data_IF_896166474938
#
_entry.id   IF_896166474938
#
_cell.length_a   1.000
_cell.length_b   1.000
_cell.length_c   1.000
_cell.angle_alpha   90.00
_cell.angle_beta   90.00
_cell.angle_gamma   90.00
#
_symmetry.space_group_name_H-M   'P 1'
#
loop_
_entity.id
_entity.type
_entity.pdbx_description
1 polymer ?
#
# COMPACT_ATOMS: atom_id res chain seq x y z
N UNK A 1 -6.75 47.28 -14.80
CA UNK A 1 -6.64 48.01 -13.81
C UNK A 1 -7.94 47.74 -13.00
N UNK A 2 -8.40 47.04 -11.91
CA UNK A 2 -9.48 47.52 -10.72
C UNK A 2 -9.19 45.86 -10.24
N UNK A 3 -8.19 45.85 -9.42
CA UNK A 3 -8.17 45.36 -8.26
C UNK A 3 -9.61 45.79 -7.40
N UNK A 4 -10.07 44.91 -6.36
CA UNK A 4 -10.60 44.45 -5.43
C UNK A 4 -11.96 43.97 -4.84
N UNK A 5 -11.67 43.47 -3.54
CA UNK A 5 -13.10 42.77 -2.96
C UNK A 5 -13.43 41.55 -3.21
N UNK A 6 -12.46 40.27 -3.10
CA UNK A 6 -13.40 38.87 -3.07
C UNK A 6 -12.48 37.68 -2.42
N UNK A 7 -11.60 38.50 -1.04
CA UNK A 7 -11.20 36.83 -0.44
C UNK A 7 -12.90 36.48 0.34
N UNK A 8 -13.39 35.44 -0.74
CA UNK A 8 -14.21 34.65 -0.27
C UNK A 8 -13.56 33.51 0.74
N UNK A 9 -13.73 34.11 2.07
CA UNK A 9 -13.27 33.42 2.77
C UNK A 9 -14.76 31.73 2.27
N UNK A 10 -13.45 30.62 1.58
CA UNK A 10 -14.14 29.72 1.30
C UNK A 10 -14.14 29.35 2.95
N UNK A 11 -15.12 29.06 3.56
CA UNK A 11 -15.57 28.50 4.94
C UNK A 11 -14.53 26.96 4.49
N UNK A 12 -13.53 26.71 4.91
CA UNK A 12 -12.98 25.74 5.18
C UNK A 12 -14.14 24.46 6.17
N UNK A 13 -14.94 24.05 5.60
CA UNK A 13 -15.78 22.51 6.16
C UNK A 13 -14.41 22.11 6.25
N UNK A 14 -13.93 21.85 7.77
CA UNK A 14 -12.60 21.09 8.26
C UNK A 14 -13.77 19.83 8.03
N UNK A 15 -13.90 19.00 7.54
CA UNK A 15 -14.70 17.76 7.40
C UNK A 15 -13.66 16.60 8.30
N UNK A 16 -14.16 16.65 9.34
CA UNK A 16 -13.10 14.90 10.15
C UNK A 16 -13.47 13.94 9.34
N UNK A 17 -12.17 13.96 8.66
CA UNK A 17 -12.29 12.58 8.14
C UNK A 17 -12.66 11.33 9.29
N UNK A 18 -13.54 11.30 9.46
CA UNK A 18 -14.15 10.35 10.85
C UNK A 18 -14.52 9.43 9.28
N UNK A 19 -13.43 8.29 9.32
CA UNK A 19 -13.65 7.32 9.02
C UNK A 19 -15.16 6.49 9.67
N UNK A 20 -16.16 6.04 8.72
CA UNK A 20 -17.84 5.73 9.03
C UNK A 20 -16.89 4.48 9.87
N UNK A 21 -16.21 3.54 9.14
CA UNK A 21 -15.98 2.50 9.81
C UNK A 21 -15.57 2.20 11.19
N UNK A 22 -14.66 3.28 11.58
CA UNK A 22 -14.03 2.84 12.79
C UNK A 22 -14.19 4.36 13.94
N UNK A 23 -15.41 4.79 14.29
CA UNK A 23 -15.04 6.20 15.35
C UNK A 23 -14.40 6.22 16.15
N UNK A 24 -13.68 6.97 16.50
CA UNK A 24 -12.73 7.60 17.48
C UNK A 24 -13.76 7.53 18.72
N UNK A 25 -13.80 6.95 19.87
CA UNK A 25 -14.03 7.13 21.09
C UNK A 25 -12.62 6.34 21.88
N UNK A 26 -12.70 6.71 23.33
CA UNK A 26 -11.55 7.11 24.26
C UNK A 26 -12.58 6.12 25.93
N UNK A 27 -11.64 5.64 26.06
CA UNK A 27 -11.32 4.49 27.98
C UNK A 27 -10.33 5.35 28.41
N UNK A 28 -10.92 5.38 29.87
CA UNK A 28 -9.93 6.00 30.63
C UNK A 28 -9.13 4.70 31.24
N UNK A 29 -7.81 4.59 31.34
CA UNK A 29 -6.84 3.19 31.88
C UNK A 29 -6.95 4.07 33.81
N UNK A 30 -6.81 2.82 34.59
CA UNK A 30 -6.60 2.85 35.79
C UNK A 30 -5.70 4.22 36.43
N UNK A 31 -4.76 4.53 35.32
CA UNK A 31 -3.83 5.87 35.65
C UNK A 31 -4.01 6.97 35.61
N UNK A 32 -5.77 6.91 35.05
CA UNK A 32 -6.30 8.47 34.69
C UNK A 32 -5.85 8.97 33.20
N UNK A 33 -5.24 8.24 32.12
CA UNK A 33 -5.01 8.57 30.86
C UNK A 33 -5.95 7.99 30.25
N UNK A 34 -6.17 9.46 28.86
CA UNK A 34 -7.26 8.65 28.33
C UNK A 34 -6.60 7.81 26.93
N UNK A 35 -6.94 6.50 26.54
CA UNK A 35 -6.48 5.77 25.68
C UNK A 35 -7.92 5.99 24.61
N UNK A 36 -7.42 5.86 23.14
CA UNK A 36 -8.06 5.86 22.11
C UNK A 36 -8.49 4.14 22.14
N UNK A 37 -10.14 3.99 21.94
CA UNK A 37 -10.43 2.70 21.65
C UNK A 37 -10.18 2.26 20.14
N UNK A 38 -10.44 0.85 20.16
CA UNK A 38 -9.38 0.11 18.52
C UNK A 38 -11.54 -0.08 17.72
N UNK A 39 -11.27 -0.36 16.47
CA UNK A 39 -12.44 -0.20 16.08
C UNK A 39 -14.05 -1.46 16.24
N UNK A 40 -14.30 -1.12 17.33
CA UNK A 40 -15.52 -2.04 17.50
C UNK A 40 -16.73 -2.25 16.41
N UNK A 41 -17.67 -3.21 16.52
CA UNK A 41 -18.35 -3.08 15.50
C UNK A 41 -19.47 -2.31 15.60
N UNK A 42 -20.07 -2.29 14.78
CA UNK A 42 -21.38 -1.26 14.38
C UNK A 42 -21.25 0.03 15.25
N UNK A 43 -20.07 0.31 15.04
CA UNK A 43 -19.71 1.76 15.42
C UNK A 43 -19.63 2.12 17.17
N UNK A 44 -20.06 0.71 18.11
CA UNK A 44 -20.64 0.74 19.32
C UNK A 44 -19.24 1.32 20.01
N UNK A 45 -19.24 2.22 20.93
CA UNK A 45 -18.28 2.90 21.49
C UNK A 45 -17.89 1.76 22.86
N UNK A 46 -16.45 1.22 23.24
CA UNK A 46 -15.88 0.20 23.71
C UNK A 46 -16.48 0.32 25.52
N UNK A 47 -15.78 -0.44 25.95
CA UNK A 47 -16.22 0.10 27.84
C UNK A 47 -15.49 0.92 27.93
N UNK A 48 -15.76 1.72 28.96
CA UNK A 48 -14.70 2.96 29.54
C UNK A 48 -14.51 2.67 30.36
N UNK A 49 -14.09 1.52 31.02
CA UNK A 49 -12.68 0.89 32.25
C UNK A 49 -12.04 0.28 31.89
N UNK A 50 -12.35 -0.74 30.08
CA UNK A 50 -11.62 -2.08 29.73
C UNK A 50 -10.93 -1.52 28.64
N UNK A 51 -11.51 -0.64 27.93
CA UNK A 51 -11.12 -0.41 26.16
C UNK A 51 -11.39 -1.87 25.17
N UNK A 52 -12.68 -2.29 25.82
CA UNK A 52 -13.14 -3.54 25.16
C UNK A 52 -13.95 -3.82 24.38
N UNK A 53 -14.33 -4.28 23.50
CA UNK A 53 -15.34 -4.04 22.07
C UNK A 53 -16.74 -5.30 22.95
N UNK A 54 -17.57 -5.09 23.65
CA UNK A 54 -18.34 -6.45 23.63
C UNK A 54 -19.19 -7.30 22.70
N UNK A 55 -19.43 -6.07 21.71
CA UNK A 55 -19.72 -6.83 20.56
C UNK A 55 -19.01 -7.28 19.27
N UNK A 56 -17.82 -7.37 19.54
CA UNK A 56 -16.46 -7.54 18.69
C UNK A 56 -16.22 -6.77 17.46
N UNK A 57 -14.99 -6.86 16.68
CA UNK A 57 -14.35 -5.70 15.53
C UNK A 57 -14.98 -6.05 14.41
N UNK A 58 -14.72 -4.51 13.76
CA UNK A 58 -15.17 -4.42 12.63
C UNK A 58 -14.48 -5.54 11.71
N UNK A 59 -14.88 -6.12 10.43
CA UNK A 59 -14.13 -6.83 9.42
C UNK A 59 -12.76 -6.06 9.21
N UNK A 60 -11.32 -6.65 9.17
CA UNK A 60 -10.29 -6.21 8.90
C UNK A 60 -10.44 -5.55 9.97
N UNK A 61 -10.18 -6.21 11.67
CA UNK A 61 -9.64 -5.99 13.04
C UNK A 61 -10.08 -7.48 14.02
N UNK A 62 -9.34 -7.12 14.86
CA UNK A 62 -8.74 -8.32 15.63
C UNK A 62 -8.24 -8.13 17.26
N UNK A 63 -8.55 -8.79 17.65
CA UNK A 63 -8.60 -8.48 19.65
C UNK A 63 -9.68 -7.89 20.04
N UNK A 64 -9.49 -8.25 21.37
CA UNK A 64 -10.36 -8.16 23.07
C UNK A 64 -10.77 -6.47 22.69
N UNK A 65 -10.01 -5.32 22.28
CA UNK A 65 -9.80 -4.00 22.16
C UNK A 65 -9.79 -3.76 20.81
N UNK A 66 -10.12 -4.67 19.61
CA UNK A 66 -9.91 -4.53 18.36
C UNK A 66 -8.94 -3.32 17.88
N UNK A 67 -7.71 -3.49 18.36
CA UNK A 67 -6.78 -2.61 17.85
C UNK A 67 -5.40 -2.93 17.08
N UNK A 68 -5.31 -4.32 16.94
CA UNK A 68 -5.07 -5.22 16.03
C UNK A 68 -5.58 -5.49 14.50
N UNK A 69 -4.68 -4.87 13.56
CA UNK A 69 -5.58 -5.08 11.87
C UNK A 69 -5.07 -6.38 11.65
N UNK A 70 -6.03 -6.92 10.30
CA UNK A 70 -6.02 -7.33 9.68
C UNK A 70 -5.71 -7.76 8.14
N UNK A 71 -4.83 -8.60 8.09
CA UNK A 71 -4.41 -8.16 5.99
C UNK A 71 -4.54 -9.40 6.01
N UNK A 72 -6.29 -10.40 6.38
CA UNK A 72 -6.19 -11.47 5.53
C UNK A 72 -6.34 -11.75 3.77
N UNK A 73 -6.82 -10.31 2.67
CA UNK A 73 -7.09 -9.81 1.56
C UNK A 73 -5.64 -10.05 0.54
N UNK A 74 -4.86 -9.54 1.63
CA UNK A 74 -3.71 -8.81 0.93
C UNK A 74 -1.99 -9.63 1.74
N UNK A 75 -1.55 -10.24 0.55
CA UNK A 75 -0.61 -10.97 0.81
C UNK A 75 0.89 -9.58 1.53
N UNK A 76 1.07 -9.90 2.82
CA UNK A 76 1.60 -8.95 3.38
C UNK A 76 2.31 -9.86 4.35
N UNK A 77 3.21 -10.92 4.00
CA UNK A 77 4.09 -11.59 4.97
C UNK A 77 5.10 -10.53 5.52
N UNK A 78 5.54 -11.51 6.82
CA UNK A 78 5.81 -10.79 7.51
C UNK A 78 7.31 -10.22 7.60
N UNK A 79 8.05 -11.05 6.67
CA UNK A 79 9.41 -10.82 5.50
C UNK A 79 9.49 -9.76 4.76
N UNK A 80 8.56 -9.45 4.18
CA UNK A 80 7.99 -8.37 3.21
C UNK A 80 7.13 -6.94 3.80
N UNK A 81 6.05 -7.22 4.87
CA UNK A 81 5.70 -5.68 5.51
C UNK A 81 4.80 -6.24 6.71
N UNK A 82 4.11 -5.30 7.12
CA UNK A 82 3.48 -5.45 8.31
C UNK A 82 2.08 -4.61 8.25
N UNK A 83 1.16 -5.49 8.77
CA UNK A 83 -0.28 -5.06 8.18
C UNK A 83 -0.27 -4.00 9.62
N UNK A 84 -1.02 -2.23 8.71
CA UNK A 84 -1.32 -1.20 9.62
C UNK A 84 -2.68 -0.79 9.57
N UNK A 85 -3.31 -1.56 8.54
CA UNK A 85 -4.31 -1.36 8.66
C UNK A 85 -5.24 -2.63 7.94
N UNK A 86 -6.75 -2.39 7.83
CA UNK A 86 -7.68 -3.38 7.65
C UNK A 86 -7.03 -3.74 5.76
N UNK A 87 -6.52 -4.85 5.01
CA UNK A 87 -6.19 -4.39 4.24
C UNK A 87 -5.01 -3.60 3.45
N UNK A 88 -4.29 -3.15 4.45
CA UNK A 88 -3.28 -1.65 4.24
C UNK A 88 -1.88 -2.21 4.85
N UNK A 89 -0.92 -2.32 4.41
CA UNK A 89 0.41 -3.24 4.39
C UNK A 89 1.56 -1.83 4.48
N UNK A 90 2.39 -1.69 5.14
CA UNK A 90 3.52 -0.94 5.09
C UNK A 90 4.89 -1.82 4.73
N UNK A 91 5.23 -1.92 3.66
CA UNK A 91 6.28 -2.47 3.29
C UNK A 91 7.60 -2.38 3.94
N UNK A 92 8.51 -3.44 4.09
CA UNK A 92 10.04 -3.69 4.63
C UNK A 92 11.10 -3.04 3.67
N UNK A 93 12.41 -3.08 4.06
CA UNK A 93 13.03 -2.46 3.04
C UNK A 93 13.14 -3.09 1.85
N UNK A 94 13.33 -2.99 0.40
CA UNK A 94 13.82 -3.35 -0.46
C UNK A 94 11.92 -4.39 -1.29
N UNK A 95 11.29 -3.82 -0.30
CA UNK A 95 9.65 -4.33 -0.88
C UNK A 95 8.68 -2.75 -1.25
N UNK A 96 7.98 -3.09 -2.60
CA UNK A 96 6.81 -1.70 -2.07
C UNK A 96 5.77 -2.06 -2.74
N UNK A 97 4.69 -1.63 -2.61
CA UNK A 97 3.37 -2.00 -2.30
C UNK A 97 2.90 -2.08 -3.67
N UNK A 98 2.00 -2.86 -4.11
CA UNK A 98 1.86 -3.40 -5.42
C UNK A 98 0.06 -2.55 -5.60
N UNK A 99 -0.30 -1.48 -6.85
CA UNK A 99 -1.28 -0.89 -6.82
C UNK A 99 -2.26 -1.30 -6.73
N UNK A 100 -2.56 -2.85 -7.48
CA UNK A 100 -3.54 -3.89 -7.27
C UNK A 100 -3.85 -4.59 -6.37
N UNK A 101 -2.97 -4.99 -5.63
CA UNK A 101 -3.05 -6.03 -4.74
C UNK A 101 -3.38 -5.23 -3.19
N UNK A 102 -2.61 -4.15 -2.93
CA UNK A 102 -1.90 -3.59 -1.95
C UNK A 102 -0.63 -4.16 -1.26
N UNK A 103 -0.34 -5.16 -1.71
CA UNK A 103 0.84 -6.01 -1.50
C UNK A 103 1.71 -5.99 -1.39
N UNK A 104 3.08 -6.63 -0.39
CA UNK A 104 4.55 -6.03 -0.38
C UNK A 104 4.99 -6.91 -1.58
N UNK A 105 5.83 -6.60 -2.81
CA UNK A 105 6.65 -7.10 -3.93
C UNK A 105 8.13 -6.87 -3.76
N UNK A 106 8.86 -7.37 -3.93
CA UNK A 106 10.49 -7.36 -4.00
C UNK A 106 10.65 -6.80 -5.26
N UNK A 107 11.67 -5.31 -4.99
CA UNK A 107 11.62 -4.64 -6.09
C UNK A 107 13.19 -5.13 -6.71
N UNK A 108 13.43 -6.03 -6.19
CA UNK A 108 14.73 -6.75 -6.96
C UNK A 108 14.31 -8.13 -7.94
N UNK A 109 13.51 -8.66 -8.02
CA UNK A 109 12.55 -9.51 -8.44
C UNK A 109 12.34 -8.91 -10.12
N UNK A 110 11.48 -7.80 -9.70
CA UNK A 110 10.86 -6.99 -10.73
C UNK A 110 11.99 -6.19 -11.66
N UNK A 111 13.32 -5.72 -10.86
CA UNK A 111 14.64 -5.40 -11.73
C UNK A 111 15.16 -6.58 -12.15
N UNK A 112 15.38 -7.69 -11.92
CA UNK A 112 15.86 -9.18 -12.88
C UNK A 112 14.94 -9.15 -13.98
N UNK A 113 14.53 -9.07 -13.68
CA UNK A 113 12.76 -9.34 -14.76
C UNK A 113 13.00 -8.20 -16.08
N UNK A 114 13.04 -7.09 -15.28
CA UNK A 114 13.38 -6.32 -16.54
C UNK A 114 14.86 -5.94 -16.73
N UNK A 115 15.83 -6.20 -16.45
CA UNK A 115 17.45 -6.35 -16.55
C UNK A 115 17.55 -7.96 -17.67
N UNK A 116 16.67 -9.39 -17.86
CA UNK A 116 16.37 -10.34 -18.72
C UNK A 116 15.59 -9.61 -19.99
N UNK A 117 14.77 -9.07 -19.94
CA UNK A 117 13.81 -8.60 -20.65
C UNK A 117 14.96 -7.59 -21.97
N UNK A 118 15.77 -6.78 -21.05
CA UNK A 118 16.65 -5.77 -22.41
C UNK A 118 17.73 -6.85 -22.74
N UNK A 119 18.35 -7.26 -21.97
CA UNK A 119 19.06 -8.51 -22.75
C UNK A 119 18.84 -9.17 -23.42
N UNK A 120 17.53 -9.41 -23.55
CA UNK A 120 16.64 -10.67 -24.75
C UNK A 120 17.06 -9.70 -25.57
N UNK A 121 16.65 -8.69 -25.91
CA UNK A 121 16.59 -7.28 -27.05
C UNK A 121 17.39 -7.13 -27.27
N UNK A 122 18.88 -6.90 -27.18
CA UNK A 122 19.96 -6.73 -27.50
C UNK A 122 20.69 -7.96 -28.15
N UNK A 123 20.56 -9.50 -27.46
CA UNK A 123 21.31 -10.66 -28.02
C UNK A 123 20.00 -10.89 -29.25
N UNK A 124 19.07 -10.27 -29.37
CA UNK A 124 18.30 -10.36 -31.02
C UNK A 124 18.51 -9.50 -31.69
N UNK A 125 19.21 -7.91 -31.35
CA UNK A 125 19.45 -7.18 -32.37
C UNK A 125 20.91 -7.58 -33.19
N UNK A 126 21.77 -8.08 -32.15
CA UNK A 126 22.92 -8.34 -32.26
C UNK A 126 23.32 -9.98 -33.60
N UNK A 127 22.48 -10.75 -32.93
CA UNK A 127 22.02 -11.65 -33.87
C UNK A 127 21.25 -11.95 -35.25
N UNK A 128 20.91 -10.62 -35.61
CA UNK A 128 19.99 -10.13 -36.66
C UNK A 128 21.02 -9.51 -37.79
N UNK A 129 22.07 -8.17 -36.56
CA UNK A 129 22.92 -7.61 -37.17
C UNK A 129 24.43 -8.73 -37.85
N UNK A 130 24.70 -10.04 -37.20
CA UNK A 130 25.90 -10.66 -37.56
C UNK A 130 25.54 -11.72 -38.69
N UNK A 131 24.01 -12.27 -39.08
CA UNK A 131 23.57 -13.09 -40.09
C UNK A 131 23.58 -12.16 -41.46
N UNK A 132 22.93 -10.44 -41.16
CA UNK A 132 22.59 -9.82 -42.77
C UNK A 132 24.29 -9.56 -42.93
N UNK A 133 25.65 -9.94 -42.09
CA UNK A 133 27.10 -8.90 -42.36
C UNK A 133 27.43 -10.75 -42.85
N UNK A 134 27.07 -11.74 -42.43
CA UNK A 134 27.61 -12.86 -43.20
C UNK A 134 27.19 -13.05 -44.29
N UNK A 135 25.54 -12.68 -44.87
CA UNK A 135 25.02 -12.90 -46.11
C UNK A 135 26.11 -11.97 -47.34
N UNK A 136 26.17 -10.73 -46.37
CA UNK A 136 26.09 -9.30 -47.13
C UNK A 136 28.17 -10.19 -47.63
N UNK A 137 29.57 -10.91 -47.03
CA UNK A 137 30.03 -11.56 -47.17
C UNK A 137 30.47 -12.30 -48.49
N UNK A 138 29.30 -13.65 -48.16
CA UNK A 138 29.28 -14.31 -49.33
C UNK A 138 28.93 -13.86 -50.54
N UNK A 139 28.15 -12.85 -50.80
CA UNK A 139 27.76 -12.30 -51.67
C UNK A 139 28.61 -11.46 -52.73
N UNK A 140 29.79 -10.64 -52.54
CA UNK A 140 30.74 -10.53 -52.93
C UNK A 140 32.07 -11.55 -53.65
N UNK A 141 32.15 -12.59 -53.24
CA UNK A 141 32.67 -13.56 -53.16
C UNK A 141 32.46 -14.14 -55.00
N UNK A 142 31.51 -13.04 -55.52
CA UNK A 142 30.87 -13.78 -57.02
C UNK A 142 31.29 -12.90 -58.53
N UNK A 143 32.24 -11.86 -58.25
CA UNK A 143 32.16 -10.95 -58.76
C UNK A 143 34.10 -11.21 -59.79
#
# INVERSE_FOLDING_TARGET
MKFFYGVLFAFVAVATAENPACPANYWTNPDGAALLCGCCAQGAPCDTKTGMCSGGCIPGYTGADCTEPTCNDVTCDESAGLCYGPNQCVCAKNYAQNENDGGCHSMRISGLKGAFSALAILITAITICGTIQHQRMKGRTVE
#
